data_IF_666755405609
#
_entry.id   IF_666755405609
#
_cell.length_a   1.000
_cell.length_b   1.000
_cell.length_c   1.000
_cell.angle_alpha   90.00
_cell.angle_beta   90.00
_cell.angle_gamma   90.00
#
_symmetry.space_group_name_H-M   'P 1'
#
loop_
_entity.id
_entity.type
_entity.pdbx_description
1 polymer ?
#
# COMPACT_ATOMS: atom_id res chain seq x y z
N UNK A 1 -4.21 -17.06 32.77
CA UNK A 1 -4.33 -15.52 32.87
C UNK A 1 -5.17 -15.54 34.05
N UNK A 2 -5.33 -14.46 34.99
CA UNK A 2 -5.73 -14.08 36.58
C UNK A 2 -6.96 -13.41 36.18
N UNK A 3 -7.95 -14.29 35.68
CA UNK A 3 -9.42 -13.32 35.08
C UNK A 3 -10.19 -14.20 35.29
N UNK A 4 -11.76 -14.35 35.48
CA UNK A 4 -13.08 -15.32 35.28
C UNK A 4 -13.30 -15.09 33.82
N UNK A 5 -12.88 -13.80 32.96
CA UNK A 5 -13.06 -13.63 31.85
C UNK A 5 -12.83 -14.64 31.37
N UNK A 6 -13.45 -15.07 29.75
CA UNK A 6 -13.62 -15.62 28.79
C UNK A 6 -12.49 -15.28 27.76
N UNK A 7 -11.66 -16.17 26.57
CA UNK A 7 -10.57 -15.39 25.90
C UNK A 7 -11.18 -14.21 24.91
N UNK A 8 -12.55 -14.78 24.54
CA UNK A 8 -13.35 -13.57 23.82
C UNK A 8 -13.55 -12.60 24.39
N UNK A 9 -13.94 -12.54 25.79
CA UNK A 9 -14.03 -10.92 26.39
C UNK A 9 -13.00 -10.39 26.39
N UNK A 10 -12.35 -11.05 27.20
CA UNK A 10 -10.84 -10.45 27.26
C UNK A 10 -10.09 -9.85 25.93
N UNK A 11 -10.59 -10.40 24.94
CA UNK A 11 -9.95 -9.71 23.05
C UNK A 11 -11.12 -8.61 22.85
N UNK A 12 -11.86 -8.81 23.08
CA UNK A 12 -12.96 -7.79 22.48
C UNK A 12 -13.33 -6.65 23.60
N UNK A 13 -12.82 -6.81 25.38
CA UNK A 13 -12.33 -5.61 25.96
C UNK A 13 -10.88 -4.93 25.70
N UNK A 14 -9.68 -5.67 25.01
CA UNK A 14 -8.59 -5.12 24.55
C UNK A 14 -8.54 -4.51 23.20
N UNK A 15 -9.72 -5.26 22.62
CA UNK A 15 -9.78 -4.29 21.09
C UNK A 15 -10.82 -2.90 21.25
N UNK A 16 -11.41 -3.07 22.19
CA UNK A 16 -12.48 -1.34 22.72
C UNK A 16 -11.83 -0.75 23.34
N UNK A 17 -10.67 -0.62 23.64
CA UNK A 17 -9.25 -0.21 24.49
C UNK A 17 -8.36 0.22 23.83
N UNK A 18 -8.42 -0.38 22.69
CA UNK A 18 -7.17 -0.49 21.47
C UNK A 18 -7.35 1.16 20.65
N UNK A 19 -6.65 2.59 21.23
CA UNK A 19 -6.69 3.28 19.94
C UNK A 19 -6.11 3.67 18.72
N UNK A 20 -6.73 2.86 18.13
CA UNK A 20 -6.67 2.15 16.39
C UNK A 20 -7.96 2.34 15.66
N UNK A 21 -7.45 2.72 14.09
CA UNK A 21 -8.85 2.68 13.25
C UNK A 21 -9.64 1.39 13.30
N UNK A 22 -10.50 1.36 12.63
CA UNK A 22 -11.14 -0.09 12.89
C UNK A 22 -10.72 -0.95 11.87
N UNK A 23 -10.09 -1.21 10.63
CA UNK A 23 -9.51 -1.62 10.38
C UNK A 23 -8.61 -2.58 10.93
N UNK A 24 -7.75 -1.40 11.74
CA UNK A 24 -7.07 -2.20 12.78
C UNK A 24 -7.01 -3.09 13.15
N UNK A 25 -8.12 -2.72 14.54
CA UNK A 25 -8.62 -3.17 15.37
C UNK A 25 -9.39 -4.99 14.96
N UNK A 26 -9.66 -5.10 12.99
CA UNK A 26 -10.04 -6.10 13.01
C UNK A 26 -8.84 -6.54 12.68
N UNK A 27 -7.99 -6.17 12.54
CA UNK A 27 -6.65 -7.26 12.08
C UNK A 27 -6.32 -7.58 12.93
N UNK A 28 -5.92 -6.68 14.07
CA UNK A 28 -5.57 -7.42 15.55
C UNK A 28 -6.61 -8.07 16.00
N UNK A 29 -7.66 -8.37 15.99
CA UNK A 29 -8.74 -9.19 16.15
C UNK A 29 -8.17 -10.55 15.01
N UNK A 30 -8.14 -10.61 14.47
CA UNK A 30 -8.19 -11.44 13.12
C UNK A 30 -6.69 -12.48 13.64
N UNK A 31 -5.71 -11.24 14.09
CA UNK A 31 -4.27 -12.16 14.37
C UNK A 31 -4.22 -12.89 15.69
N UNK A 32 -4.22 -11.91 16.53
CA UNK A 32 -4.69 -13.02 18.29
C UNK A 32 -5.59 -14.28 17.91
N UNK A 33 -6.65 -14.11 17.41
CA UNK A 33 -7.23 -15.45 16.90
C UNK A 33 -6.63 -16.30 16.32
N UNK A 34 -5.39 -16.21 15.46
CA UNK A 34 -5.09 -17.31 14.85
C UNK A 34 -3.25 -17.87 15.63
N UNK A 35 -3.09 -16.54 16.53
CA UNK A 35 -2.23 -17.40 17.75
C UNK A 35 -3.05 -18.34 19.20
N UNK A 36 -4.23 -17.64 19.00
CA UNK A 36 -5.16 -18.78 20.08
C UNK A 36 -5.07 -20.28 19.23
N UNK A 37 -5.38 -20.01 18.11
CA UNK A 37 -5.71 -21.35 17.37
C UNK A 37 -4.35 -22.23 17.26
N UNK A 38 -3.26 -21.49 17.07
CA UNK A 38 -2.04 -22.26 17.23
C UNK A 38 -1.76 -22.93 18.30
N UNK A 39 -2.31 -22.29 19.77
CA UNK A 39 -2.05 -22.88 20.64
C UNK A 39 -2.78 -23.77 20.73
N UNK A 40 -3.81 -23.78 20.67
CA UNK A 40 -4.66 -25.51 20.98
C UNK A 40 -4.41 -26.57 19.76
N UNK A 41 -3.56 -25.58 18.53
CA UNK A 41 -3.19 -27.29 17.81
C UNK A 41 -2.16 -27.60 18.34
N UNK A 42 -1.34 -27.17 19.29
CA UNK A 42 -0.18 -27.45 19.69
C UNK A 42 -0.20 -28.45 21.20
N UNK A 43 -2.10 -28.28 21.27
CA UNK A 43 -1.69 -29.06 23.07
C UNK A 43 -1.78 -28.06 24.09
N UNK A 44 -1.62 -26.59 23.87
CA UNK A 44 -1.36 -25.40 25.08
C UNK A 44 -2.39 -24.96 25.24
N UNK A 45 -3.20 -24.94 26.24
CA UNK A 45 -3.99 -24.22 26.91
C UNK A 45 -3.92 -22.13 26.54
N UNK A 46 -4.85 -21.89 25.77
CA UNK A 46 -4.43 -20.44 25.41
C UNK A 46 -4.82 -19.62 27.03
N UNK A 47 -4.68 -19.97 27.85
CA UNK A 47 -5.02 -19.11 28.65
C UNK A 47 -3.35 -19.13 29.34
N UNK A 48 -2.93 -20.65 29.47
CA UNK A 48 -1.61 -20.38 30.13
C UNK A 48 0.06 -21.22 29.23
N UNK A 49 -0.12 -20.12 28.00
CA UNK A 49 1.15 -20.04 27.39
C UNK A 49 2.20 -19.67 28.05
N UNK A 50 3.34 -19.82 27.68
CA UNK A 50 4.41 -19.13 28.00
C UNK A 50 5.46 -18.81 27.10
N UNK A 51 6.56 -18.39 27.19
CA UNK A 51 7.69 -18.16 26.76
C UNK A 51 7.78 -18.60 24.85
N UNK A 52 8.06 -19.95 25.49
CA UNK A 52 8.57 -20.49 24.13
C UNK A 52 7.89 -21.12 23.40
N UNK A 53 5.91 -20.78 23.66
CA UNK A 53 5.44 -20.74 22.97
C UNK A 53 4.94 -19.39 21.67
N UNK A 54 5.39 -18.41 22.27
CA UNK A 54 5.61 -17.52 21.28
C UNK A 54 6.68 -17.19 20.33
N UNK A 55 7.95 -18.08 21.10
CA UNK A 55 9.13 -17.80 20.29
C UNK A 55 8.89 -19.37 18.98
N UNK A 56 8.09 -20.17 19.42
CA UNK A 56 7.88 -21.27 18.63
C UNK A 56 6.82 -21.03 17.43
N UNK A 57 5.92 -20.34 17.67
CA UNK A 57 4.83 -19.62 16.86
C UNK A 57 5.47 -18.85 15.81
N UNK A 58 6.59 -18.30 15.81
CA UNK A 58 7.49 -17.30 15.15
C UNK A 58 8.06 -18.16 14.01
N UNK A 59 8.47 -19.14 15.21
CA UNK A 59 9.57 -19.85 13.96
C UNK A 59 8.41 -20.76 12.93
N UNK A 60 7.56 -21.18 13.69
CA UNK A 60 6.02 -21.76 12.87
C UNK A 60 6.16 -21.18 11.91
N UNK A 61 5.43 -19.76 11.65
CA UNK A 61 5.23 -18.68 10.41
C UNK A 61 6.32 -18.77 9.59
N UNK A 62 7.84 -18.94 10.23
CA UNK A 62 8.79 -18.48 8.98
C UNK A 62 8.85 -19.84 8.43
N UNK A 63 8.88 -21.17 9.20
CA UNK A 63 8.87 -22.62 8.57
C UNK A 63 7.91 -22.50 7.52
N UNK A 64 6.68 -22.22 7.60
CA UNK A 64 5.59 -21.99 6.89
C UNK A 64 5.65 -21.29 5.52
N UNK A 65 7.20 -20.68 5.70
CA UNK A 65 7.24 -19.76 4.29
C UNK A 65 6.95 -18.21 4.20
N UNK A 66 6.65 -17.63 5.57
CA UNK A 66 6.04 -16.31 5.46
C UNK A 66 6.79 -15.43 5.64
N UNK A 67 6.60 -14.24 4.98
CA UNK A 67 8.05 -12.91 4.81
C UNK A 67 8.26 -12.91 6.11
N UNK A 68 9.46 -12.37 6.86
CA UNK A 68 9.75 -11.63 7.93
C UNK A 68 9.11 -10.48 8.08
N UNK A 69 8.51 -9.69 7.55
CA UNK A 69 7.79 -8.48 7.09
C UNK A 69 6.25 -9.14 7.98
N UNK A 70 5.88 -10.35 7.36
CA UNK A 70 4.34 -11.23 8.22
C UNK A 70 4.77 -11.69 9.31
N UNK A 71 5.67 -12.48 9.34
CA UNK A 71 5.66 -12.97 10.71
C UNK A 71 6.30 -11.79 11.86
N UNK A 72 6.95 -10.91 11.40
CA UNK A 72 7.03 -9.48 12.53
C UNK A 72 5.28 -8.92 12.92
N UNK A 73 4.51 -8.80 11.79
CA UNK A 73 3.80 -8.09 12.23
C UNK A 73 2.33 -9.67 13.10
N UNK A 74 2.63 -10.43 12.60
CA UNK A 74 1.74 -11.34 14.04
C UNK A 74 2.68 -11.37 15.23
N UNK A 75 3.21 -11.33 14.92
CA UNK A 75 4.30 -11.37 16.52
C UNK A 75 4.26 -9.99 17.12
N UNK A 76 3.86 -9.12 16.94
CA UNK A 76 3.82 -7.49 16.90
C UNK A 76 2.11 -7.45 18.01
N UNK A 77 1.08 -8.27 17.22
CA UNK A 77 -0.01 -8.63 17.62
C UNK A 77 -0.04 -9.23 19.08
N UNK A 78 0.82 -10.37 18.56
CA UNK A 78 1.14 -11.29 20.43
C UNK A 78 1.62 -10.21 21.46
N UNK A 79 2.51 -9.71 21.04
CA UNK A 79 3.54 -8.32 21.71
C UNK A 79 2.25 -7.11 22.80
N UNK A 80 1.52 -6.89 21.59
CA UNK A 80 0.61 -5.52 22.18
C UNK A 80 -0.37 -6.56 22.99
N UNK A 81 -0.99 -7.83 22.38
CA UNK A 81 -1.87 -8.35 23.58
C UNK A 81 -1.47 -8.40 24.65
N UNK A 82 0.01 -9.23 24.95
CA UNK A 82 0.59 -9.42 26.50
C UNK A 82 0.89 -7.85 26.84
N UNK A 83 1.78 -7.30 26.50
CA UNK A 83 1.71 -6.09 27.10
C UNK A 83 0.08 -4.99 28.08
N UNK A 84 -0.81 -4.98 26.64
CA UNK A 84 -2.07 -5.05 27.84
C UNK A 84 -2.67 -5.67 28.99
N UNK A 85 -2.83 -7.16 28.56
CA UNK A 85 -2.71 -7.64 29.53
C UNK A 85 -2.05 -7.72 31.16
N UNK A 86 -0.94 -7.68 30.72
CA UNK A 86 0.14 -7.26 31.69
C UNK A 86 -0.12 -5.86 32.68
N UNK A 87 -0.55 -4.77 31.60
CA UNK A 87 -1.28 -3.74 32.18
C UNK A 87 -2.46 -3.67 33.39
N UNK A 88 -3.16 -4.79 32.76
CA UNK A 88 -4.45 -5.17 33.32
C UNK A 88 -4.64 -6.00 34.35
N UNK A 89 -3.05 -6.56 34.80
CA UNK A 89 -2.97 -7.79 35.63
C UNK A 89 -3.49 -9.01 35.75
N UNK A 90 -3.93 -9.37 34.08
CA UNK A 90 -4.49 -10.92 33.31
C UNK A 90 -3.55 -11.99 33.46
N UNK A 91 -2.26 -11.24 33.39
CA UNK A 91 -1.10 -11.97 33.24
C UNK A 91 0.04 -11.54 33.00
N UNK A 92 0.85 -12.08 33.10
CA UNK A 92 2.65 -11.22 32.82
C UNK A 92 2.74 -11.58 31.53
N UNK A 93 3.62 -10.68 30.77
CA UNK A 93 3.56 -10.46 29.54
C UNK A 93 4.94 -11.36 28.91
N UNK A 94 4.52 -12.56 28.62
CA UNK A 94 5.37 -13.65 27.96
C UNK A 94 5.78 -13.43 26.80
N UNK A 95 5.58 -12.43 25.97
CA UNK A 95 6.14 -11.39 24.65
C UNK A 95 7.40 -10.42 24.95
N UNK A 96 7.84 -10.11 26.21
CA UNK A 96 8.42 -9.21 26.50
C UNK A 96 9.61 -9.51 25.98
N UNK A 97 10.39 -8.39 25.54
CA UNK A 97 11.80 -8.27 24.82
C UNK A 97 12.62 -9.80 23.60
N UNK A 98 10.83 -10.53 23.12
CA UNK A 98 11.39 -11.31 21.95
C UNK A 98 11.42 -10.36 20.94
N UNK A 99 12.86 -10.42 19.88
CA UNK A 99 13.02 -9.85 19.07
C UNK A 99 12.51 -9.91 17.79
N UNK A 100 12.27 -9.35 17.24
CA UNK A 100 11.54 -9.54 15.17
C UNK A 100 12.53 -10.20 15.18
N UNK A 101 12.07 -10.76 13.51
CA UNK A 101 12.60 -11.18 12.86
C UNK A 101 13.43 -10.30 11.89
N UNK A 102 14.70 -10.24 11.13
CA UNK A 102 15.53 -9.73 10.65
C UNK A 102 14.63 -9.03 8.77
N UNK A 103 14.42 -7.60 9.38
CA UNK A 103 13.67 -7.53 7.80
C UNK A 103 14.58 -7.71 6.94
N UNK A 104 14.19 -8.67 6.34
CA UNK A 104 15.51 -8.63 4.66
C UNK A 104 14.39 -7.92 3.85
N UNK A 105 15.39 -6.36 3.44
CA UNK A 105 14.44 -5.31 2.64
C UNK A 105 14.07 -5.66 0.98
N UNK A 106 14.07 -7.11 0.98
CA UNK A 106 14.05 -7.39 -0.34
C UNK A 106 12.85 -7.58 -1.17
N UNK A 107 11.88 -7.03 -0.60
CA UNK A 107 10.50 -7.22 -1.26
C UNK A 107 9.98 -6.01 -1.65
N UNK A 108 10.25 -5.01 -2.52
CA UNK A 108 9.97 -3.97 -3.34
C UNK A 108 8.77 -4.42 -4.21
N UNK A 109 7.71 -3.83 -4.04
CA UNK A 109 6.69 -3.48 -5.34
C UNK A 109 7.72 -2.46 -6.33
N UNK A 110 7.45 -2.85 -7.79
CA UNK A 110 8.11 -2.60 -8.77
C UNK A 110 7.06 -1.36 -9.53
N UNK A 111 8.05 -0.43 -9.73
CA UNK A 111 7.48 0.62 -10.67
C UNK A 111 7.33 0.24 -11.92
N UNK A 112 6.43 0.80 -12.61
CA UNK A 112 6.38 0.44 -14.20
C UNK A 112 7.67 1.66 -14.72
N UNK A 113 7.69 0.96 -15.83
CA UNK A 113 8.67 1.92 -17.01
C UNK A 113 7.79 3.48 -17.34
N UNK A 114 7.43 4.48 -17.76
CA UNK A 114 6.94 5.33 -18.38
C UNK A 114 6.75 4.54 -19.49
N UNK A 115 6.79 3.92 -20.47
CA UNK A 115 6.33 2.89 -21.48
C UNK A 115 5.66 2.00 -20.89
N UNK A 116 5.34 1.36 -19.98
CA UNK A 116 4.67 0.36 -19.37
C UNK A 116 3.08 1.23 -19.07
N UNK A 117 3.47 2.42 -18.25
CA UNK A 117 2.10 3.58 -17.96
C UNK A 117 1.64 3.75 -18.66
N UNK A 118 2.20 4.76 -19.98
CA UNK A 118 1.48 5.36 -20.96
C UNK A 118 0.78 3.52 -21.42
N UNK A 119 1.07 2.71 -21.90
CA UNK A 119 0.32 1.49 -22.70
C UNK A 119 -0.83 0.84 -21.96
N UNK A 120 -0.23 1.43 -20.33
CA UNK A 120 -1.91 0.88 -19.73
C UNK A 120 -2.40 1.56 -19.83
N UNK A 121 -2.50 3.17 -19.61
CA UNK A 121 -3.76 4.40 -20.01
C UNK A 121 -3.94 4.50 -21.68
N UNK A 122 -3.40 3.61 -22.45
CA UNK A 122 -3.33 3.86 -24.09
C UNK A 122 -4.82 2.59 -24.31
N UNK A 123 -4.36 1.26 -23.35
CA UNK A 123 -5.05 0.26 -23.84
C UNK A 123 -6.69 -0.18 -22.95
N UNK A 124 -7.23 0.96 -22.58
CA UNK A 124 -8.31 1.49 -21.85
C UNK A 124 -9.47 2.15 -22.65
N UNK A 125 -10.32 1.12 -23.27
CA UNK A 125 -11.50 1.84 -24.35
C UNK A 125 -12.11 2.80 -23.07
N UNK A 126 -12.29 3.61 -23.36
CA UNK A 126 -12.91 4.81 -22.79
C UNK A 126 -14.15 4.76 -23.56
N UNK A 127 -14.80 4.44 -24.72
CA UNK A 127 -16.25 4.25 -25.18
C UNK A 127 -17.04 3.41 -24.13
N UNK A 128 -16.16 2.82 -23.22
CA UNK A 128 -17.76 2.30 -22.15
C UNK A 128 -17.46 2.93 -20.75
N UNK A 129 -18.75 2.82 -20.06
CA UNK A 129 -18.43 3.26 -18.61
C UNK A 129 -17.62 3.32 -17.72
N UNK A 130 -17.35 1.85 -17.53
CA UNK A 130 -16.36 0.84 -17.12
C UNK A 130 -15.16 1.27 -17.67
N UNK A 131 -14.36 1.85 -18.41
CA UNK A 131 -13.71 1.89 -19.35
C UNK A 131 -13.03 3.36 -18.66
N UNK A 132 -14.26 4.47 -19.23
CA UNK A 132 -13.83 5.87 -18.22
C UNK A 132 -13.49 5.66 -17.23
N UNK A 133 -14.05 4.87 -16.04
CA UNK A 133 -14.02 4.46 -14.55
C UNK A 133 -12.61 3.96 -14.23
N UNK A 134 -12.77 3.31 -14.95
CA UNK A 134 -11.00 2.50 -14.79
C UNK A 134 -9.95 3.46 -15.52
N UNK A 135 -9.71 4.29 -16.42
CA UNK A 135 -8.93 5.08 -16.35
C UNK A 135 -8.79 6.28 -16.08
N UNK A 136 -9.72 6.96 -15.26
CA UNK A 136 -9.53 7.88 -14.69
C UNK A 136 -8.80 7.50 -12.95
N UNK A 137 -9.60 6.32 -12.21
CA UNK A 137 -8.40 5.66 -11.37
C UNK A 137 -7.26 5.40 -11.44
N UNK A 138 -6.75 5.51 -12.38
CA UNK A 138 -5.61 4.51 -12.84
C UNK A 138 -4.41 5.86 -13.22
N UNK A 139 -5.41 6.57 -13.80
CA UNK A 139 -4.71 8.07 -14.01
C UNK A 139 -4.21 8.97 -12.45
N UNK A 140 -5.24 8.93 -11.76
CA UNK A 140 -5.35 9.29 -10.25
C UNK A 140 -3.99 8.93 -9.76
N UNK A 141 -4.03 7.43 -10.00
CA UNK A 141 -3.01 6.54 -9.38
C UNK A 141 -1.74 6.71 -9.40
N UNK A 142 -1.42 6.92 -10.94
CA UNK A 142 -0.16 7.62 -11.64
C UNK A 142 0.27 8.83 -11.37
N UNK A 143 -0.54 9.84 -11.61
CA UNK A 143 -0.41 11.08 -11.51
C UNK A 143 -0.15 11.76 -10.39
N UNK A 144 -1.18 11.22 -9.60
CA UNK A 144 -0.98 11.85 -8.38
C UNK A 144 -0.92 10.91 -7.03
N UNK A 145 -0.42 9.74 -7.15
CA UNK A 145 0.05 9.14 -6.57
C UNK A 145 -0.54 7.98 -5.19
N UNK A 146 -2.52 8.09 -5.57
CA UNK A 146 -3.31 8.04 -4.84
C UNK A 146 -3.19 6.30 -4.38
N UNK A 147 -3.48 6.51 -2.79
CA UNK A 147 -3.77 5.24 -2.66
C UNK A 147 -4.73 4.34 -3.04
N UNK A 148 -5.15 2.81 -3.31
CA UNK A 148 -5.95 2.61 -3.69
C UNK A 148 -7.52 2.59 -2.47
N UNK A 149 -6.74 2.75 -1.23
CA UNK A 149 -8.36 3.63 0.11
C UNK A 149 -8.05 4.82 -0.46
N UNK A 150 -7.82 5.74 -0.56
CA UNK A 150 -7.85 6.74 -1.34
C UNK A 150 -8.86 7.23 -2.13
N UNK A 151 -8.56 6.40 -3.05
CA UNK A 151 -8.76 6.39 -4.40
C UNK A 151 -10.50 5.77 -4.42
N UNK A 152 -10.61 4.78 -3.54
CA UNK A 152 -11.74 4.15 -2.91
C UNK A 152 -12.58 5.08 -2.45
N UNK A 153 -12.45 5.95 -1.36
CA UNK A 153 -13.08 7.10 -0.79
C UNK A 153 -13.67 8.46 -1.13
N UNK A 154 -13.23 8.55 -2.61
CA UNK A 154 -13.66 9.89 -3.64
C UNK A 154 -14.89 9.76 -3.72
N UNK A 155 -15.93 10.85 -3.26
CA UNK A 155 -17.01 11.26 -4.05
C UNK A 155 -16.80 12.27 -5.06
N UNK A 156 -18.33 12.24 -5.72
CA UNK A 156 -18.34 13.30 -7.28
C UNK A 156 -17.84 14.89 -6.27
N UNK A 157 -18.70 15.30 -5.18
CA UNK A 157 -18.38 16.49 -4.42
C UNK A 157 -16.28 16.69 -3.78
N UNK A 158 -15.72 15.76 -4.12
CA UNK A 158 -14.47 15.64 -3.81
C UNK A 158 -13.83 16.63 -4.53
N UNK A 159 -13.97 16.92 -5.94
CA UNK A 159 -13.52 17.81 -7.50
C UNK A 159 -14.11 19.26 -6.79
N UNK A 160 -12.89 19.91 -6.84
CA UNK A 160 -13.23 21.15 -6.86
C UNK A 160 -12.47 22.14 -7.51
N UNK A 161 -12.44 23.71 -8.10
CA UNK A 161 -12.44 24.36 -8.32
C UNK A 161 -11.77 25.97 -7.53
N UNK A 162 -10.44 26.08 -7.54
CA UNK A 162 -10.45 26.71 -6.25
C UNK A 162 -9.10 27.61 -7.06
N UNK A 163 -9.84 29.44 -7.19
CA UNK A 163 -8.78 30.16 -8.08
C UNK A 163 -8.62 29.86 -9.88
N UNK A 164 -9.33 29.04 -9.83
CA UNK A 164 -9.04 28.68 -11.97
C UNK A 164 -7.87 27.47 -11.41
N UNK A 165 -7.66 26.55 -10.64
CA UNK A 165 -6.90 25.60 -9.88
C UNK A 165 -7.65 24.71 -9.35
N UNK A 166 -7.68 23.42 -10.59
CA UNK A 166 -8.38 21.71 -10.01
C UNK A 166 -7.59 21.19 -8.80
N UNK A 167 -8.44 21.03 -8.01
CA UNK A 167 -8.19 19.74 -6.98
C UNK A 167 -8.64 19.27 -6.51
N UNK A 168 -8.66 17.75 -5.94
CA UNK A 168 -9.09 17.10 -5.38
C UNK A 168 -9.07 16.95 -4.14
N UNK A 169 -10.06 17.02 -3.25
CA UNK A 169 -10.33 16.76 -1.64
C UNK A 169 -10.09 15.10 -1.10
N UNK A 170 -8.99 14.91 -0.44
CA UNK A 170 -8.37 13.37 -0.08
C UNK A 170 -8.46 13.05 1.45
N UNK A 171 -9.78 11.75 1.38
CA UNK A 171 -9.04 11.22 2.72
C UNK A 171 -7.77 10.15 3.01
N UNK A 172 -7.03 10.76 3.14
CA UNK A 172 -5.09 9.95 3.40
C UNK A 172 -5.57 8.53 4.54
N UNK A 173 -4.91 7.91 3.94
CA UNK A 173 -4.71 6.38 4.92
C UNK A 173 -3.94 7.06 6.44
N UNK A 174 -5.09 6.43 7.33
CA UNK A 174 -4.95 6.64 8.92
C UNK A 174 -6.21 7.89 9.02
N UNK A 175 -6.35 8.43 8.02
CA UNK A 175 -7.43 9.87 8.60
C UNK A 175 -8.53 9.75 8.49
N UNK A 176 -9.87 10.38 9.23
CA UNK A 176 -11.13 10.34 9.26
C UNK A 176 -11.89 11.63 8.57
N UNK A 177 -11.10 12.33 8.16
CA UNK A 177 -11.38 13.37 7.33
C UNK A 177 -10.73 14.09 5.88
N UNK A 178 -11.22 14.83 5.14
CA UNK A 178 -10.53 14.87 3.45
C UNK A 178 -10.29 16.35 3.58
N UNK A 179 -9.47 16.61 4.66
CA UNK A 179 -8.51 17.94 4.95
C UNK A 179 -7.49 18.20 3.80
N UNK A 180 -7.12 17.24 3.28
CA UNK A 180 -5.80 17.07 2.40
C UNK A 180 -6.30 17.34 0.75
N UNK A 181 -5.88 17.89 0.34
CA UNK A 181 -6.10 18.38 -1.18
C UNK A 181 -4.90 17.95 -2.44
N UNK A 182 -5.36 17.68 -3.39
CA UNK A 182 -4.49 17.53 -4.11
C UNK A 182 -4.59 18.20 -5.51
N UNK A 183 -3.95 19.06 -6.63
CA UNK A 183 -3.65 19.75 -7.43
C UNK A 183 -4.08 18.55 -8.86
N UNK A 184 -4.92 18.82 -9.39
CA UNK A 184 -5.38 17.92 -10.68
C UNK A 184 -5.20 18.34 -12.01
N UNK A 185 -4.50 17.95 -12.59
CA UNK A 185 -4.66 18.05 -14.06
C UNK A 185 -5.65 18.11 -15.28
N UNK A 186 -5.80 19.05 -16.13
CA UNK A 186 -6.89 19.17 -17.00
C UNK A 186 -6.92 17.72 -17.30
N UNK A 187 -6.45 17.00 -18.06
CA UNK A 187 -6.87 15.56 -18.26
C UNK A 187 -7.52 15.13 -17.40
N UNK A 188 -6.89 14.92 -16.36
CA UNK A 188 -8.16 14.58 -14.76
C UNK A 188 -9.29 14.62 -14.94
N UNK A 189 -9.37 16.24 -15.21
CA UNK A 189 -10.91 17.05 -15.19
C UNK A 189 -11.70 16.28 -16.47
N UNK A 190 -11.02 16.19 -17.29
CA UNK A 190 -11.55 15.97 -18.44
C UNK A 190 -12.08 14.59 -18.54
N UNK A 191 -11.40 13.70 -17.82
CA UNK A 191 -11.85 11.69 -17.69
C UNK A 191 -12.84 12.62 -16.53
N UNK A 192 -12.73 13.45 -15.68
CA UNK A 192 -13.54 13.52 -14.48
C UNK A 192 -14.86 13.95 -15.29
N UNK A 193 -15.15 14.32 -16.15
CA UNK A 193 -16.30 14.96 -16.17
C UNK A 193 -16.90 14.29 -17.68
N UNK A 194 -16.44 13.17 -18.09
CA UNK A 194 -16.77 12.28 -19.03
C UNK A 194 -17.15 11.64 -18.75
N UNK A 195 -16.90 11.24 -17.38
CA UNK A 195 -17.48 9.68 -16.62
C UNK A 195 -18.14 9.95 -15.81
N UNK A 196 -18.23 11.15 -15.46
CA UNK A 196 -19.75 11.84 -14.49
C UNK A 196 -20.80 11.59 -15.19
N UNK A 197 -20.65 12.60 -16.42
CA UNK A 197 -21.77 12.79 -17.60
C UNK A 197 -22.26 11.36 -18.36
N UNK A 198 -21.50 10.21 -17.89
CA UNK A 198 -21.75 8.82 -18.69
C UNK A 198 -22.63 8.07 -17.51
N UNK A 199 -22.43 8.95 -15.89
CA UNK A 199 -23.41 7.84 -15.18
C UNK A 199 -24.67 8.16 -14.83
N UNK A 200 -25.27 8.82 -15.75
CA UNK A 200 -26.53 9.49 -15.80
C UNK A 200 -27.42 10.20 -14.29
N UNK A 201 -28.21 9.86 -13.86
CA UNK A 201 -28.57 11.06 -12.53
C UNK A 201 -27.31 10.71 -11.56
N UNK A 202 -26.99 11.31 -10.78
CA UNK A 202 -26.50 11.07 -9.82
C UNK A 202 -26.49 12.31 -8.89
N UNK A 203 -26.02 12.32 -7.37
CA UNK A 203 -25.92 13.26 -6.55
C UNK A 203 -24.47 13.65 -5.83
N UNK A 204 -24.04 14.77 -5.51
CA UNK A 204 -22.76 15.13 -5.58
C UNK A 204 -22.28 14.08 -4.58
N UNK A 205 -22.50 14.12 -3.33
CA UNK A 205 -22.15 13.55 -2.29
C UNK A 205 -21.96 11.61 -2.65
N UNK A 206 -22.46 11.16 -3.99
CA UNK A 206 -22.26 9.83 -4.59
C UNK A 206 -21.28 9.26 -4.61
N UNK A 207 -20.54 8.64 -3.86
CA UNK A 207 -19.15 7.77 -4.56
C UNK A 207 -18.95 7.67 -6.37
N UNK A 208 -17.90 8.18 -6.43
CA UNK A 208 -16.77 8.69 -7.79
C UNK A 208 -16.91 7.34 -8.46
N UNK A 209 -16.09 6.57 -7.83
CA UNK A 209 -16.29 4.71 -7.91
C UNK A 209 -17.03 3.74 -7.59
N UNK A 210 -17.97 3.61 -8.70
CA UNK A 210 -18.96 2.62 -8.58
C UNK A 210 -18.37 1.43 -9.22
N UNK A 211 -19.42 0.13 -8.32
CA UNK A 211 -19.73 -0.95 -9.62
C UNK A 211 -20.25 -0.52 -10.76
N UNK A 212 -20.26 -1.00 -11.83
CA UNK A 212 -21.41 -1.41 -12.77
C UNK A 212 -21.81 -2.25 -13.18
N UNK A 213 -22.19 -2.96 -12.66
CA UNK A 213 -23.27 -4.58 -12.85
C UNK A 213 -24.35 -3.82 -13.05
N UNK A 214 -24.74 -4.40 -14.50
CA UNK A 214 -26.38 -4.28 -15.18
C UNK A 214 -27.10 -4.95 -14.05
N UNK A 215 -28.30 -4.37 -13.76
CA UNK A 215 -29.45 -4.43 -13.00
C UNK A 215 -29.00 -4.42 -11.49
N UNK A 216 -28.02 -4.32 -11.12
CA UNK A 216 -27.38 -3.63 -9.64
C UNK A 216 -27.26 -2.25 -9.31
N UNK A 217 -27.89 -1.96 -7.99
CA UNK A 217 -27.97 -0.42 -7.57
C UNK A 217 -26.04 -0.29 -7.70
N UNK A 218 -25.55 1.37 -8.68
CA UNK A 218 -24.25 1.51 -7.84
C UNK A 218 -23.48 1.69 -6.93
N UNK A 219 -23.00 0.71 -6.03
CA UNK A 219 -22.15 0.54 -4.93
C UNK A 219 -20.30 1.14 -5.31
N UNK A 220 -19.87 1.80 -4.17
CA UNK A 220 -19.08 2.13 -3.90
C UNK A 220 -18.08 0.93 -4.43
N UNK A 221 -16.73 0.48 -5.13
CA UNK A 221 -16.27 -0.28 -5.34
C UNK A 221 -15.09 -0.38 -3.95
N UNK A 222 -14.67 -1.58 -3.17
CA UNK A 222 -13.86 -1.91 -2.33
C UNK A 222 -12.07 -1.57 -3.03
N UNK A 223 -11.59 -2.06 -2.21
CA UNK A 223 -9.78 -2.16 -2.09
C UNK A 223 -9.68 -3.14 -2.81
N UNK A 224 -10.11 -4.36 -2.88
CA UNK A 224 -9.90 -5.40 -3.75
C UNK A 224 -10.55 -5.54 -4.69
N UNK A 225 -11.49 -4.76 -5.19
CA UNK A 225 -11.85 -4.65 -6.66
C UNK A 225 -11.15 -3.29 -7.45
N UNK A 226 -10.42 -2.64 -6.55
CA UNK A 226 -10.04 -1.73 -7.38
C UNK A 226 -8.71 -2.86 -7.47
N UNK A 227 -7.77 -3.36 -6.66
CA UNK A 227 -6.60 -4.14 -7.21
C UNK A 227 -6.73 -5.04 -8.08
N UNK A 228 -8.07 -6.21 -8.20
CA UNK A 228 -8.35 -6.47 -9.14
C UNK A 228 -8.55 -5.79 -10.63
N UNK A 229 -9.09 -5.19 -10.70
CA UNK A 229 -9.30 -4.06 -11.90
C UNK A 229 -8.08 -3.68 -11.88
N UNK A 230 -7.02 -2.87 -11.78
CA UNK A 230 -5.72 -2.77 -12.00
C UNK A 230 -4.83 -3.97 -12.26
N UNK A 231 -5.18 -5.32 -11.97
CA UNK A 231 -4.23 -6.27 -11.97
C UNK A 231 -5.02 -7.06 -13.46
N UNK A 232 -6.08 -6.81 -13.56
CA UNK A 232 -6.55 -7.24 -15.21
C UNK A 232 -6.22 -6.58 -16.73
N UNK A 233 -6.49 -4.59 -15.87
CA UNK A 233 -5.67 -3.58 -16.77
C UNK A 233 -4.19 -4.57 -17.12
N UNK A 234 -3.45 -4.63 -15.98
CA UNK A 234 -2.03 -4.91 -16.43
C UNK A 234 -1.56 -5.94 -17.31
N UNK A 235 -2.72 -7.41 -16.78
CA UNK A 235 -2.56 -8.61 -17.80
C UNK A 235 -3.10 -8.28 -19.26
N UNK A 236 -3.81 -7.43 -19.28
CA UNK A 236 -3.72 -7.01 -20.81
C UNK A 236 -3.09 -6.52 -21.58
N UNK A 237 -2.18 -5.76 -20.95
CA UNK A 237 -0.70 -5.29 -21.69
C UNK A 237 0.19 -6.74 -21.29
N UNK A 238 -0.02 -7.66 -20.75
CA UNK A 238 1.33 -8.15 -20.99
C UNK A 238 2.09 -8.44 -19.30
N UNK A 239 1.59 -7.54 -18.54
CA UNK A 239 2.49 -7.34 -17.44
C UNK A 239 1.42 -8.52 -16.08
N UNK A 240 1.94 -9.29 -15.92
CA UNK A 240 1.64 -10.66 -14.93
C UNK A 240 2.78 -10.87 -13.57
N UNK A 241 4.16 -9.99 -13.67
CA UNK A 241 4.54 -9.88 -12.09
C UNK A 241 3.52 -9.61 -10.94
N UNK A 242 3.81 -10.85 -9.99
CA UNK A 242 2.92 -10.53 -8.68
C UNK A 242 3.89 -9.39 -8.06
N UNK A 243 5.15 -8.72 -8.23
CA UNK A 243 5.66 -7.45 -7.58
C UNK A 243 4.82 -6.65 -8.24
N UNK A 244 4.37 -6.47 -9.26
CA UNK A 244 3.49 -5.30 -9.96
C UNK A 244 2.09 -5.27 -9.68
N UNK A 245 1.55 -4.24 -8.59
CA UNK A 245 0.24 -4.43 -8.39
C UNK A 245 -0.57 -2.70 -8.31
N UNK A 246 -1.53 -2.64 -7.61
CA UNK A 246 -2.13 -1.53 -7.35
C UNK A 246 -1.14 -0.24 -6.78
N UNK A 247 -0.47 -0.87 -5.80
CA UNK A 247 0.11 -0.24 -5.18
C UNK A 247 1.45 0.39 -5.84
N UNK A 248 2.22 -0.97 -7.11
CA UNK A 248 2.94 0.05 -8.21
C UNK A 248 2.94 1.22 -8.82
N UNK A 249 1.17 1.16 -8.97
CA UNK A 249 1.21 2.61 -10.04
C UNK A 249 1.50 3.40 -8.91
N UNK A 250 1.54 4.16 -7.46
CA UNK A 250 1.77 5.32 -7.00
C UNK A 250 3.58 5.36 -6.89
N UNK A 251 3.96 4.30 -6.60
CA UNK A 251 5.74 3.91 -7.03
C UNK A 251 5.84 4.49 -7.94
N UNK A 252 5.27 4.21 -9.51
CA UNK A 252 5.43 4.47 -10.76
C UNK A 252 5.31 6.44 -10.42
N UNK A 253 4.45 7.05 -10.01
CA UNK A 253 4.61 8.00 -9.61
C UNK A 253 5.50 8.86 -8.73
N UNK A 254 5.97 8.74 -7.89
CA UNK A 254 6.93 8.32 -7.32
C UNK A 254 8.38 8.51 -8.09
N UNK A 255 8.50 7.70 -8.41
CA UNK A 255 9.64 7.33 -9.81
C UNK A 255 10.19 8.24 -10.82
N UNK A 256 8.80 8.35 -11.47
CA UNK A 256 8.77 8.84 -12.82
C UNK A 256 9.14 10.56 -12.18
N UNK A 257 8.91 10.98 -10.67
CA UNK A 257 9.00 12.42 -10.55
C UNK A 257 10.48 12.13 -10.21
N UNK A 258 11.22 11.69 -9.47
CA UNK A 258 12.17 11.52 -9.45
C UNK A 258 13.27 11.48 -10.64
N UNK A 259 12.62 10.77 -11.57
CA UNK A 259 13.45 10.60 -12.65
C UNK A 259 13.28 12.13 -13.95
N UNK A 260 12.09 13.09 -13.49
CA UNK A 260 11.94 14.12 -14.00
C UNK A 260 12.96 15.68 -13.03
N UNK A 261 13.83 14.93 -11.97
CA UNK A 261 14.00 15.85 -10.72
C UNK A 261 13.53 16.81 -10.19
N UNK A 262 11.77 16.28 -10.20
CA UNK A 262 11.39 16.86 -8.46
C UNK A 262 12.62 16.91 -7.07
N UNK A 263 12.36 17.11 -6.42
CA UNK A 263 12.59 17.23 -4.94
C UNK A 263 12.05 16.57 -4.41
N UNK A 264 12.95 15.37 -3.51
CA UNK A 264 12.50 14.33 -2.59
C UNK A 264 11.68 14.95 -1.90
N UNK A 265 11.69 15.89 -1.06
CA UNK A 265 10.83 16.87 0.13
C UNK A 265 9.45 16.97 -0.71
N UNK A 266 8.87 17.75 -2.08
CA UNK A 266 8.16 17.97 -2.66
C UNK A 266 7.48 16.57 -2.77
N UNK A 267 7.93 15.26 -3.38
CA UNK A 267 7.67 14.02 -3.76
C UNK A 267 7.12 13.57 -2.38
N UNK A 268 7.79 13.57 -1.33
CA UNK A 268 7.11 13.45 0.10
C UNK A 268 5.70 13.45 0.60
N UNK A 269 5.74 14.59 0.34
CA UNK A 269 4.68 15.63 0.64
C UNK A 269 3.14 15.51 -0.43
N UNK A 270 3.37 15.50 -1.43
CA UNK A 270 2.44 15.03 -2.21
C UNK A 270 1.88 13.72 -2.47
N UNK A 271 3.18 12.79 -1.85
CA UNK A 271 2.37 11.48 -1.64
C UNK A 271 2.02 11.01 -0.21
N UNK A 272 2.03 12.31 0.35
CA UNK A 272 1.81 12.09 2.23
C UNK A 272 2.85 11.01 2.67
N UNK A 273 3.65 11.02 2.36
CA UNK A 273 4.46 9.91 3.79
C UNK A 273 5.13 10.83 4.41
N UNK A 274 4.57 10.44 5.77
CA UNK A 274 4.66 10.77 7.35
C UNK A 274 6.06 9.66 7.69
N UNK A 275 6.74 9.30 7.20
CA UNK A 275 8.34 8.85 7.17
C UNK A 275 9.01 8.56 5.76
N UNK A 276 10.09 9.70 6.29
CA UNK A 276 10.70 9.92 4.94
C UNK A 276 11.74 8.43 4.49
N UNK A 277 11.68 7.59 5.27
CA UNK A 277 12.30 6.28 4.52
C UNK A 277 11.55 6.16 3.52
N UNK A 278 10.09 5.89 2.94
CA UNK A 278 9.65 5.41 2.06
C UNK A 278 9.58 6.34 1.20
N UNK A 279 10.05 7.41 0.98
CA UNK A 279 10.58 8.60 -0.66
C UNK A 279 12.21 8.36 -0.56
N UNK A 280 12.95 7.45 0.44
CA UNK A 280 14.12 6.95 -0.30
C UNK A 280 13.97 5.87 -1.04
N UNK A 281 13.45 5.28 -0.87
CA UNK A 281 13.27 4.24 -1.84
C UNK A 281 13.36 4.42 -3.47
N UNK A 282 12.81 5.79 -3.73
CA UNK A 282 12.37 6.27 -4.97
C UNK A 282 14.04 7.06 -5.22
N UNK A 283 14.55 7.77 -4.18
CA UNK A 283 15.92 8.20 -4.52
C UNK A 283 16.67 6.95 -4.74
N UNK A 284 16.63 6.06 -4.25
CA UNK A 284 17.59 5.16 -3.91
C UNK A 284 17.52 4.08 -5.19
N UNK A 285 16.26 4.20 -5.69
CA UNK A 285 16.22 3.38 -7.13
C UNK A 285 16.58 4.22 -8.01
N UNK A 286 15.92 5.37 -8.07
CA UNK A 286 17.29 6.44 -9.68
C UNK A 286 18.28 6.34 -9.14
N UNK A 287 19.03 6.40 -8.05
CA UNK A 287 20.39 6.31 -7.78
C UNK A 287 20.82 4.94 -8.71
N UNK A 288 20.50 3.78 -7.91
CA UNK A 288 21.00 2.31 -8.83
C UNK A 288 20.86 2.42 -10.77
N UNK A 289 19.21 2.87 -11.02
CA UNK A 289 19.45 3.29 -12.58
C UNK A 289 20.18 4.06 -12.88
N UNK A 290 20.68 5.18 -12.60
CA UNK A 290 21.76 5.92 -12.79
C UNK A 290 23.26 5.53 -12.71
N UNK A 291 23.60 4.65 -11.92
CA UNK A 291 24.68 3.83 -11.71
C UNK A 291 24.81 3.11 -12.86
N UNK A 292 23.88 2.36 -13.06
CA UNK A 292 23.49 1.07 -14.60
C UNK A 292 23.66 1.67 -15.50
N UNK A 293 23.08 2.75 -15.71
CA UNK A 293 22.70 3.74 -17.49
C UNK A 293 24.34 4.16 -17.65
N UNK A 294 24.96 4.97 -17.21
CA UNK A 294 25.85 5.36 -16.93
C UNK A 294 27.89 4.71 -16.56
N UNK A 295 27.03 3.26 -16.11
CA UNK A 295 28.37 2.07 -16.14
C UNK A 295 29.57 2.80 -15.94
N UNK A 296 30.15 3.28 -14.79
CA UNK A 296 31.49 4.16 -14.58
C UNK A 296 32.17 2.96 -14.63
N UNK A 297 32.18 1.74 -14.07
CA UNK A 297 32.98 0.80 -13.88
C UNK A 297 33.71 0.56 -15.72
N UNK A 298 32.57 0.79 -16.55
CA UNK A 298 32.95 0.05 -17.87
C UNK A 298 33.78 0.83 -18.74
N UNK A 299 33.53 2.14 -18.20
CA UNK A 299 34.13 3.48 -18.73
C UNK A 299 35.55 3.31 -17.93
N UNK A 300 35.56 3.02 -16.51
CA UNK A 300 36.78 3.28 -15.84
C UNK A 300 37.96 1.81 -16.32
N UNK A 301 37.24 0.66 -16.42
CA UNK A 301 38.13 -0.23 -17.30
C UNK A 301 38.11 -0.03 -18.89
N UNK A 302 37.52 0.84 -19.37
CA UNK A 302 37.91 1.06 -20.93
C UNK A 302 38.87 1.95 -20.65
N UNK A 303 39.33 3.43 -20.03
CA UNK A 303 39.84 3.74 -19.88
C UNK A 303 41.28 3.49 -19.30
N UNK A 304 41.42 2.37 -18.92
CA UNK A 304 42.30 1.93 -18.42
C UNK A 304 43.12 0.71 -19.02
N UNK A 305 42.18 0.34 -19.66
CA UNK A 305 42.60 -0.48 -20.61
C UNK A 305 43.49 -0.39 -21.89
N UNK A 306 43.09 0.81 -22.08
CA UNK A 306 43.61 1.60 -23.57
C UNK A 306 44.35 3.09 -23.11
N UNK A 307 45.08 3.65 -21.76
CA UNK A 307 45.84 4.17 -22.23
C UNK A 307 47.59 3.20 -22.24
N UNK A 308 47.38 1.86 -23.20
CA UNK A 308 48.78 1.79 -23.59
C UNK A 308 48.74 1.50 -25.18
N UNK A 309 47.62 2.15 -25.85
CA UNK A 309 47.50 2.38 -27.64
C UNK A 309 47.74 3.66 -28.31
N UNK A 310 48.38 4.23 -26.94
CA UNK A 310 48.90 5.84 -27.41
C UNK A 310 50.22 6.27 -27.98
N UNK A 311 51.36 5.32 -28.16
CA UNK A 311 52.29 5.17 -28.66
C UNK A 311 53.10 4.27 -29.55
N UNK A 312 52.93 4.26 -30.26
CA UNK A 312 53.56 4.01 -31.72
C UNK A 312 52.63 4.14 -33.27
N UNK A 313 53.67 5.06 -33.67
CA UNK A 313 53.35 5.97 -34.47
C UNK A 313 54.02 7.08 -34.47
#
# INVERSE_FOLDING_TARGET
>A
MRTTLTLNQIVDEWISETDALPATRSDYRRKIGLWFRYLKAKGVDPREPGRSDVIDYKNSLSKAGKSSFTVNGYVTVVKVFYSWCEGKKYCDNIALGIKSSNKQKEYYKLPLTRKQASALLESIDTSTLIGKRDKLMILLMLSNGLRSCEVQRIDICDFDLVDGVSMLHIQRKGRTDKHETVVVSDEVMALFEDYTSSKGEFEVSDPLFTNHMRGVKPERINRETISFIIKRRLRSIGIDDPKITAHSLRHTCGSLMIDQGYDPQLIQDMLGHTDPSTTRIYTNMARQRRLFESAPSRKLSHLLMNTGKKKRG
#
